data_IF_086744394886
#
_entry.id   IF_086744394886
#
_cell.length_a   1.000
_cell.length_b   1.000
_cell.length_c   1.000
_cell.angle_alpha   90.00
_cell.angle_beta   90.00
_cell.angle_gamma   90.00
#
_symmetry.space_group_name_H-M   'P 1'
#
loop_
_entity.id
_entity.type
_entity.pdbx_description
1 polymer ?
#
# COMPACT_ATOMS: atom_id res chain seq x y z
N UNK A 1 15.23 -18.84 23.94
CA UNK A 1 15.34 -17.47 22.91
C UNK A 1 14.71 -17.76 22.06
N UNK A 2 13.48 -17.25 22.07
CA UNK A 2 12.90 -16.86 20.52
C UNK A 2 14.09 -16.34 19.25
N UNK A 3 14.12 -17.47 17.87
CA UNK A 3 14.89 -17.02 16.54
C UNK A 3 13.78 -16.14 16.34
N UNK A 4 12.14 -15.96 16.48
CA UNK A 4 11.52 -14.96 15.82
C UNK A 4 10.95 -13.55 15.61
N UNK A 5 11.65 -12.76 14.88
CA UNK A 5 11.22 -11.36 14.73
C UNK A 5 9.45 -11.39 14.86
N UNK A 6 9.20 -10.59 15.67
CA UNK A 6 7.76 -9.79 15.74
C UNK A 6 7.93 -8.30 15.53
N UNK A 7 6.78 -8.23 14.34
CA UNK A 7 6.84 -7.06 13.38
C UNK A 7 5.80 -6.42 14.07
N UNK A 8 5.22 -5.25 14.44
CA UNK A 8 3.61 -4.56 14.98
C UNK A 8 3.40 -3.68 13.84
N UNK A 9 2.48 -3.00 14.03
CA UNK A 9 2.18 -1.98 12.73
C UNK A 9 3.10 -0.87 13.18
N UNK A 10 2.79 -0.42 14.73
CA UNK A 10 3.94 0.85 15.11
C UNK A 10 5.44 0.57 14.60
N UNK A 11 6.16 -0.49 14.55
CA UNK A 11 7.16 -0.81 13.83
C UNK A 11 7.33 -0.38 12.01
N UNK A 12 6.19 -1.19 11.60
CA UNK A 12 6.05 -0.67 10.21
C UNK A 12 5.91 1.01 9.91
N UNK A 13 5.17 1.15 10.51
CA UNK A 13 4.95 2.87 10.66
C UNK A 13 6.48 3.38 10.85
N UNK A 14 6.85 2.98 11.68
CA UNK A 14 8.74 4.04 12.07
C UNK A 14 9.28 3.34 10.38
N UNK A 15 9.12 2.70 10.21
CA UNK A 15 10.65 2.12 9.38
C UNK A 15 9.77 3.14 8.18
N UNK A 16 8.58 2.81 7.36
CA UNK A 16 8.18 3.15 6.31
C UNK A 16 8.33 5.07 6.69
N UNK A 17 8.14 6.07 7.90
CA UNK A 17 8.87 7.39 8.13
C UNK A 17 9.92 7.19 7.54
N UNK A 18 10.87 6.36 7.43
CA UNK A 18 12.46 6.95 6.80
C UNK A 18 12.04 7.18 5.20
N UNK A 19 10.91 6.98 4.54
CA UNK A 19 11.13 7.46 3.09
C UNK A 19 11.66 6.81 2.21
N UNK A 20 12.17 5.92 2.66
CA UNK A 20 13.89 5.25 1.53
C UNK A 20 13.52 5.15 -0.16
N UNK A 21 12.11 4.68 -0.13
CA UNK A 21 11.50 4.85 -1.38
C UNK A 21 9.92 5.00 -1.36
N UNK A 22 9.18 4.91 -2.69
CA UNK A 22 7.75 5.37 -3.05
C UNK A 22 7.28 4.24 -3.32
N UNK A 23 6.15 4.05 -2.91
CA UNK A 23 5.38 2.53 -3.64
C UNK A 23 3.39 3.08 -3.56
N UNK A 24 3.17 2.28 -4.62
CA UNK A 24 1.76 2.39 -4.96
C UNK A 24 1.08 0.74 -5.01
N UNK A 25 0.33 0.63 -4.72
CA UNK A 25 -0.13 -1.22 -4.95
C UNK A 25 -2.21 -1.56 -4.93
N UNK A 26 -1.66 -1.88 -6.08
CA UNK A 26 -2.94 -2.52 -6.17
C UNK A 26 -3.12 -4.22 -6.11
N UNK A 27 -5.15 -4.19 -5.74
CA UNK A 27 -4.87 -6.06 -5.16
C UNK A 27 -4.47 -6.10 -4.04
N UNK A 28 -4.55 -4.75 -3.24
CA UNK A 28 -3.60 -4.44 -1.80
C UNK A 28 -4.31 -5.95 -0.75
N UNK A 29 -5.33 -6.27 -0.96
CA UNK A 29 -5.78 -7.32 0.62
C UNK A 29 -6.07 -6.72 1.28
N UNK A 30 -5.80 -7.08 2.43
CA UNK A 30 -5.30 -6.75 3.89
C UNK A 30 -4.07 -5.49 4.16
N UNK A 31 -3.07 -6.04 3.18
CA UNK A 31 -2.12 -4.96 3.42
C UNK A 31 -0.93 -5.62 3.04
N UNK A 32 -0.64 -7.71 2.95
CA UNK A 32 0.40 -8.87 3.52
C UNK A 32 1.51 -8.02 2.63
N UNK A 33 1.38 -7.23 1.24
CA UNK A 33 2.60 -6.99 1.07
C UNK A 33 3.34 -5.61 1.20
N UNK A 34 2.63 -4.91 1.35
CA UNK A 34 2.78 -3.42 2.02
C UNK A 34 3.35 -3.69 3.46
N UNK A 35 2.92 -4.39 4.13
CA UNK A 35 3.93 -4.56 5.71
C UNK A 35 5.21 -4.97 5.11
N UNK A 36 5.65 -5.81 4.10
CA UNK A 36 6.85 -5.91 3.42
C UNK A 36 7.53 -4.68 3.02
N UNK A 37 7.02 -3.58 2.18
CA UNK A 37 7.40 -2.65 1.79
C UNK A 37 7.84 -1.89 2.70
N UNK A 38 6.62 -1.17 3.68
CA UNK A 38 6.61 -0.85 5.36
C UNK A 38 7.81 -0.95 5.94
N UNK A 39 8.30 -2.44 5.85
CA UNK A 39 9.39 -2.46 7.04
C UNK A 39 10.65 -2.37 6.30
N UNK A 40 10.74 -2.67 5.18
CA UNK A 40 12.16 -1.85 4.24
C UNK A 40 12.12 -0.45 4.09
N UNK A 41 10.85 0.14 4.79
CA UNK A 41 11.38 1.89 4.60
C UNK A 41 10.37 2.21 3.49
N UNK A 42 9.68 1.76 2.88
CA UNK A 42 8.59 2.20 1.87
C UNK A 42 7.54 3.19 2.43
N UNK A 43 7.25 4.25 1.43
CA UNK A 43 6.09 5.23 1.54
C UNK A 43 5.03 5.36 1.10
N UNK A 44 3.97 4.51 1.28
CA UNK A 44 3.05 4.50 0.62
C UNK A 44 2.16 5.35 -0.61
N UNK A 45 1.95 5.51 -1.23
CA UNK A 45 1.78 6.68 -2.30
C UNK A 45 -0.09 6.62 -2.36
N UNK A 46 0.07 5.42 -2.56
CA UNK A 46 -1.55 4.77 -2.92
C UNK A 46 -1.77 3.68 -2.77
N UNK A 47 -2.95 3.10 -2.60
CA UNK A 47 -3.70 1.64 -2.62
C UNK A 47 -4.71 1.43 -2.95
N UNK A 48 -5.16 0.25 -3.81
CA UNK A 48 -6.57 -0.01 -4.71
C UNK A 48 -6.64 -1.02 -4.42
N UNK A 49 -8.10 -1.74 -3.72
CA UNK A 49 -8.83 -3.24 -3.81
C UNK A 49 -9.99 -2.94 -4.32
N UNK A 50 -10.14 -4.00 -4.76
CA UNK A 50 -11.67 -3.64 -4.82
C UNK A 50 -12.84 -4.49 -3.94
N UNK A 51 -12.42 -5.34 -3.13
CA UNK A 51 -13.30 -5.87 -1.74
C UNK A 51 -13.56 -4.90 -0.72
N UNK A 52 -14.39 -4.42 -0.12
CA UNK A 52 -14.75 -3.64 0.42
C UNK A 52 -14.09 -4.22 1.95
N UNK A 53 -14.89 -5.31 1.87
CA UNK A 53 -14.27 -6.13 3.46
C UNK A 53 -12.10 -5.85 3.39
N UNK A 54 -11.47 -5.91 2.91
CA UNK A 54 -10.09 -5.78 2.23
C UNK A 54 -9.89 -4.71 2.50
N UNK A 55 -10.69 -3.40 2.08
CA UNK A 55 -9.75 -2.01 1.99
C UNK A 55 -10.33 -1.80 3.57
N UNK A 56 -11.35 -1.93 4.44
CA UNK A 56 -11.64 -1.49 5.93
C UNK A 56 -10.38 -2.28 6.55
N UNK A 57 -10.01 -3.68 6.05
CA UNK A 57 -8.44 -4.36 6.97
C UNK A 57 -7.31 -3.71 6.44
N UNK A 58 -7.24 -3.22 5.27
CA UNK A 58 -5.99 -2.15 5.01
C UNK A 58 -5.96 -0.79 5.97
N UNK A 59 -7.17 -0.66 5.67
CA UNK A 59 -7.23 1.05 6.55
C UNK A 59 -7.21 0.70 8.05
N UNK A 60 -7.59 -0.06 8.73
CA UNK A 60 -7.68 -0.56 10.05
C UNK A 60 -6.04 -0.26 10.57
N UNK A 61 -5.31 -1.18 9.77
CA UNK A 61 -3.84 -1.41 9.91
C UNK A 61 -2.77 -0.07 9.34
N UNK A 62 -3.34 0.39 8.35
CA UNK A 62 -2.65 1.36 7.62
C UNK A 62 -3.65 3.03 7.61
N UNK A 63 -4.18 3.32 8.51
CA UNK A 63 -4.67 4.96 8.66
C UNK A 63 -4.01 5.71 8.05
N UNK A 64 -4.62 6.47 7.01
CA UNK A 64 -4.30 7.84 6.30
C UNK A 64 -3.67 7.46 5.16
N UNK A 65 -3.81 6.11 4.41
CA UNK A 65 -3.40 5.58 3.11
C UNK A 65 -4.88 6.24 2.20
N UNK A 66 -3.53 6.53 0.99
CA UNK A 66 -4.51 7.68 0.32
C UNK A 66 -5.20 5.98 -0.57
N UNK A 67 -6.37 5.92 -1.23
CA UNK A 67 -7.11 4.87 -1.34
C UNK A 67 -8.35 5.01 -2.67
N UNK A 68 -8.26 4.07 -3.38
CA UNK A 68 -9.72 4.09 -3.97
C UNK A 68 -9.86 2.60 -4.19
N UNK A 69 -11.30 2.58 -3.43
CA UNK A 69 -11.77 1.11 -2.90
C UNK A 69 -12.59 1.26 -4.11
N UNK A 70 -12.33 0.60 -5.49
CA UNK A 70 -13.08 0.39 -6.48
C UNK A 70 -12.20 -0.40 -7.27
N UNK A 71 -12.92 -1.50 -8.79
CA UNK A 71 -12.87 -2.08 -9.81
C UNK A 71 -11.65 -1.04 -10.17
N UNK A 72 -10.47 -2.11 -10.38
CA UNK A 72 -9.37 -1.46 -11.42
C UNK A 72 -9.77 -0.65 -12.79
N UNK A 73 -10.17 -1.64 -12.65
CA UNK A 73 -11.37 -1.48 -14.52
C UNK A 73 -11.54 0.48 -14.79
N UNK A 74 -12.32 0.53 -13.95
CA UNK A 74 -12.69 1.95 -13.20
C UNK A 74 -11.81 2.92 -12.93
N UNK A 75 -10.64 2.41 -12.87
CA UNK A 75 -9.83 3.88 -12.20
C UNK A 75 -9.15 4.41 -13.72
N UNK A 76 -8.27 5.60 -13.43
CA UNK A 76 -7.68 6.06 -14.26
C UNK A 76 -6.54 6.38 -13.71
N UNK A 77 -5.27 6.35 -14.42
CA UNK A 77 -3.76 6.93 -14.19
C UNK A 77 -3.92 8.43 -13.74
N UNK A 78 -5.01 9.58 -14.15
CA UNK A 78 -5.04 10.59 -13.58
C UNK A 78 -5.78 10.61 -12.13
N UNK A 79 -6.60 9.77 -12.19
CA UNK A 79 -7.31 9.50 -10.50
C UNK A 79 -6.42 9.11 -9.68
N UNK A 80 -5.87 7.97 -10.01
CA UNK A 80 -4.33 7.53 -9.08
C UNK A 80 -3.06 8.72 -8.73
N UNK A 81 -2.94 9.63 -9.64
CA UNK A 81 -1.88 10.15 -9.24
C UNK A 81 -2.63 11.60 -8.20
N UNK A 82 -3.42 12.19 -9.24
CA UNK A 82 -4.80 13.04 -8.22
C UNK A 82 -4.75 12.41 -6.53
N UNK A 83 -5.06 11.10 -6.35
CA UNK A 83 -5.70 10.72 -5.17
C UNK A 83 -3.98 10.01 -4.36
N UNK A 84 -3.24 10.06 -4.65
CA UNK A 84 -1.92 9.38 -4.09
C UNK A 84 -0.86 10.97 -4.40
N UNK A 85 -0.98 11.89 -4.67
CA UNK A 85 -0.49 13.54 -5.17
C UNK A 85 1.14 12.77 -5.09
N UNK A 86 1.03 12.45 -6.43
CA UNK A 86 2.42 12.15 -6.72
C UNK A 86 2.24 12.13 -8.41
N UNK A 87 3.28 12.17 -9.10
CA UNK A 87 3.48 12.71 -10.19
C UNK A 87 3.98 11.51 -10.86
N UNK A 88 4.09 10.95 -12.53
CA UNK A 88 4.47 10.13 -12.92
C UNK A 88 6.12 9.22 -12.22
N UNK A 89 6.62 10.06 -12.39
CA UNK A 89 7.89 9.82 -11.74
C UNK A 89 8.61 10.00 -10.88
N UNK A 90 7.88 10.05 -9.99
CA UNK A 90 7.82 10.40 -8.28
C UNK A 90 7.57 8.97 -7.61
N UNK A 91 7.52 7.97 -8.33
CA UNK A 91 6.78 6.42 -7.90
C UNK A 91 8.41 5.55 -8.24
N UNK A 92 8.70 4.95 -7.26
CA UNK A 92 9.60 4.25 -7.37
C UNK A 92 9.21 2.62 -7.69
N UNK A 93 8.12 2.07 -7.33
CA UNK A 93 7.58 0.53 -7.43
C UNK A 93 6.27 1.12 -7.43
N UNK A 94 5.39 0.61 -8.22
CA UNK A 94 4.19 0.42 -8.91
C UNK A 94 3.74 -1.39 -8.67
N UNK A 95 3.11 -1.91 -7.67
CA UNK A 95 2.81 -3.13 -7.11
C UNK A 95 1.50 -3.45 -7.57
N UNK A 96 1.37 -4.45 -8.32
CA UNK A 96 0.32 -5.30 -8.29
C UNK A 96 -0.03 -6.99 -8.82
N UNK A 97 -0.64 -7.83 -7.93
CA UNK A 97 -1.04 -9.30 -7.65
C UNK A 97 -2.33 -9.53 -7.91
N UNK A 98 -2.56 -8.99 -9.34
CA UNK A 98 -4.08 -9.60 -9.61
C UNK A 98 -3.83 -11.28 -9.10
N UNK A 99 -5.95 -11.70 -8.55
CA UNK A 99 -5.74 -12.70 -8.43
C UNK A 99 -5.85 -13.87 -9.26
N UNK A 100 -5.39 -15.10 -9.65
CA UNK A 100 -5.82 -16.43 -10.26
C UNK A 100 -7.12 -15.89 -11.21
N UNK A 101 -7.74 -16.38 -11.78
CA UNK A 101 -9.00 -16.70 -12.93
C UNK A 101 -9.12 -18.00 -12.57
#
# INVERSE_FOLDING_TARGET
>A
MSRYFRYTIEDMKKSSDRKLFTYATTFAGGGGSSCGYKLSGGDCKFMNEFQEVACDTYLQNFPGTPYLCKDIKQMTSEEVMVTGKFNPRELDIFDGSPPCP
#
